data_IF_720580148170
#
_entry.id   IF_720580148170
#
_cell.length_a   1.000
_cell.length_b   1.000
_cell.length_c   1.000
_cell.angle_alpha   90.00
_cell.angle_beta   90.00
_cell.angle_gamma   90.00
#
_symmetry.space_group_name_H-M   'P 1'
#
loop_
_entity.id
_entity.type
_entity.pdbx_description
1 polymer ?
#
# COMPACT_ATOMS: atom_id res chain seq x y z
N UNK A 1 1.44 9.62 -6.79
CA UNK A 1 1.74 9.96 -5.39
C UNK A 1 2.82 8.86 -5.53
N UNK A 2 3.53 8.94 -4.00
CA UNK A 2 4.48 7.98 -3.47
C UNK A 2 3.61 6.58 -2.70
N UNK A 3 4.48 5.38 -2.88
CA UNK A 3 3.90 4.50 -2.00
C UNK A 3 5.22 3.79 -1.92
N UNK A 4 4.39 2.66 -0.66
CA UNK A 4 5.17 1.23 -0.11
C UNK A 4 4.87 0.47 -1.09
N UNK A 5 5.92 -0.18 -2.02
CA UNK A 5 5.68 -1.16 -2.79
C UNK A 5 6.48 -2.44 -3.11
N UNK A 6 5.94 -3.63 -2.77
CA UNK A 6 6.46 -4.74 -2.64
C UNK A 6 5.79 -6.03 -4.16
N UNK A 7 6.79 -6.70 -4.56
CA UNK A 7 6.09 -7.62 -5.57
C UNK A 7 6.04 -8.96 -5.07
N UNK A 8 6.98 -9.33 -4.31
CA UNK A 8 7.33 -10.71 -3.36
C UNK A 8 7.21 -10.48 -2.30
N UNK A 9 6.21 -12.04 -1.84
CA UNK A 9 6.00 -11.83 -0.09
C UNK A 9 7.99 -12.38 0.39
N UNK A 10 7.84 -11.63 1.66
CA UNK A 10 8.95 -11.54 2.33
C UNK A 10 10.06 -10.83 1.68
N UNK A 11 10.05 -10.27 0.34
CA UNK A 11 10.93 -9.64 -0.57
C UNK A 11 11.14 -8.15 0.01
N UNK A 12 11.43 -7.40 -0.92
CA UNK A 12 11.81 -5.80 -0.21
C UNK A 12 10.77 -5.07 -0.06
N UNK A 13 10.47 -4.02 -0.08
CA UNK A 13 9.47 -2.98 0.65
C UNK A 13 10.31 -1.74 -0.42
N UNK A 14 10.34 -1.22 -1.28
CA UNK A 14 10.50 0.01 -1.84
C UNK A 14 9.70 1.01 -1.48
N UNK A 15 9.94 2.41 -1.72
CA UNK A 15 9.40 3.24 -1.81
C UNK A 15 8.84 3.85 -3.66
N UNK A 16 8.04 4.00 -3.85
CA UNK A 16 7.89 4.00 -5.69
C UNK A 16 7.42 5.56 -5.62
N UNK A 17 6.80 5.84 -6.89
CA UNK A 17 6.32 6.86 -7.54
C UNK A 17 5.39 6.17 -8.37
N UNK A 18 4.16 6.56 -8.17
CA UNK A 18 2.85 5.71 -8.50
C UNK A 18 1.91 6.46 -9.00
N UNK A 19 1.10 5.88 -10.43
CA UNK A 19 0.06 7.03 -10.67
C UNK A 19 -0.44 7.49 -9.01
N UNK A 20 -1.67 8.62 -9.55
CA UNK A 20 -2.60 9.12 -8.78
C UNK A 20 -4.03 8.33 -9.07
N UNK A 21 -4.88 7.69 -8.06
CA UNK A 21 -6.00 6.72 -8.31
C UNK A 21 -7.24 7.71 -8.92
N UNK A 22 -7.89 7.11 -9.78
CA UNK A 22 -9.15 8.15 -10.02
C UNK A 22 -10.19 7.26 -9.15
N UNK A 23 -11.00 8.38 -8.51
CA UNK A 23 -11.90 7.45 -7.83
C UNK A 23 -13.43 6.63 -9.01
N UNK A 24 -13.61 5.48 -8.39
CA UNK A 24 -15.14 4.88 -9.51
C UNK A 24 -15.91 5.39 -8.56
N UNK A 25 -17.03 5.25 -9.56
CA UNK A 25 -18.42 5.42 -9.04
C UNK A 25 -18.68 5.07 -7.16
N UNK A 26 -19.30 6.16 -7.02
CA UNK A 26 -19.44 5.83 -5.43
C UNK A 26 -17.91 5.44 -4.07
N UNK A 27 -16.98 5.63 -5.06
CA UNK A 27 -15.27 5.72 -4.49
C UNK A 27 -14.92 7.44 -4.18
N UNK A 28 -13.82 7.09 -3.11
CA UNK A 28 -13.57 8.58 -2.67
C UNK A 28 -11.44 8.63 -2.99
N UNK A 29 -11.19 9.03 -3.40
CA UNK A 29 -9.27 9.28 -3.07
C UNK A 29 -9.42 10.38 -1.89
N UNK A 30 -8.47 9.36 -0.85
CA UNK A 30 -7.72 10.02 -0.18
C UNK A 30 -6.06 10.37 0.12
N UNK A 31 -6.29 11.94 0.47
CA UNK A 31 -4.68 11.90 0.90
C UNK A 31 -4.60 11.86 2.26
N UNK A 32 -3.60 10.84 2.18
CA UNK A 32 -3.16 10.20 3.39
C UNK A 32 -2.12 11.10 3.83
N UNK A 33 -2.25 11.73 4.97
CA UNK A 33 -1.16 12.26 5.80
C UNK A 33 -0.08 11.46 6.66
N UNK A 34 -0.73 10.15 7.22
CA UNK A 34 -0.28 9.62 8.41
C UNK A 34 -0.86 7.98 7.99
N UNK A 35 0.08 7.15 8.43
CA UNK A 35 -0.78 5.41 8.70
C UNK A 35 -0.08 5.10 9.81
N UNK A 36 -0.23 3.86 10.47
CA UNK A 36 0.43 3.05 11.10
C UNK A 36 0.82 1.44 10.99
N UNK A 37 1.72 1.28 10.71
CA UNK A 37 2.08 -0.33 10.34
C UNK A 37 1.60 -0.88 11.87
N UNK A 38 0.88 -2.42 11.25
CA UNK A 38 0.31 -2.97 12.18
C UNK A 38 0.83 -5.05 11.99
N UNK A 39 0.41 -5.67 12.50
CA UNK A 39 0.76 -6.88 12.63
C UNK A 39 -0.09 -7.66 11.25
N UNK A 40 -1.28 -6.98 10.68
CA UNK A 40 -1.67 -7.65 9.58
C UNK A 40 -0.88 -7.43 8.54
N UNK A 41 -0.33 -6.50 8.24
CA UNK A 41 0.45 -5.49 7.23
C UNK A 41 1.54 -6.80 6.98
N UNK A 42 2.05 -7.04 8.15
CA UNK A 42 3.37 -8.35 8.35
C UNK A 42 3.05 -9.47 7.82
N UNK A 43 1.89 -9.68 7.99
CA UNK A 43 0.49 -11.53 7.76
C UNK A 43 0.22 -11.32 5.97
N UNK A 44 0.31 -9.82 5.55
CA UNK A 44 0.03 -9.58 4.12
C UNK A 44 1.38 -9.65 3.15
N UNK A 45 2.36 -9.29 3.91
CA UNK A 45 3.86 -9.78 3.47
C UNK A 45 4.50 -10.50 3.70
N UNK A 46 3.98 -11.22 4.70
CA UNK A 46 4.78 -13.13 4.92
C UNK A 46 4.20 -13.59 3.85
N UNK A 47 2.89 -13.47 3.13
CA UNK A 47 2.15 -14.00 2.34
C UNK A 47 1.27 -14.90 2.94
N UNK A 48 0.73 -14.87 3.71
CA UNK A 48 -0.35 -15.50 4.99
C UNK A 48 -1.10 -14.61 4.37
N UNK A 49 -2.42 -14.81 4.10
CA UNK A 49 -3.86 -14.57 3.92
C UNK A 49 -4.76 -15.23 5.06
#
# INVERSE_FOLDING_TARGET
MRAAYFTDYQGPIEVQNVADPTPQNGGVVIKVEATGLCRSDWHGWMGHD
#
